data_IF_849655414910
#
_entry.id   IF_849655414910
#
_cell.length_a   1.000
_cell.length_b   1.000
_cell.length_c   1.000
_cell.angle_alpha   90.00
_cell.angle_beta   90.00
_cell.angle_gamma   90.00
#
_symmetry.space_group_name_H-M   'P 1'
#
loop_
_entity.id
_entity.type
_entity.pdbx_description
1 polymer ?
#
# COMPACT_ATOMS: atom_id res chain seq x y z
N UNK A 1 -14.12 -2.74 -4.88
CA UNK A 1 -12.60 -2.37 -4.77
C UNK A 1 -12.07 -0.49 -4.41
N UNK A 2 -13.29 0.08 -4.81
CA UNK A 2 -13.19 1.13 -4.25
C UNK A 2 -13.01 1.67 -3.58
N UNK A 3 -13.73 1.44 -2.09
CA UNK A 3 -13.27 2.15 -0.86
C UNK A 3 -12.24 1.62 -0.20
N UNK A 4 -11.38 0.56 -0.55
CA UNK A 4 -9.95 0.49 0.29
C UNK A 4 -8.75 1.14 -0.26
N UNK A 5 -8.91 1.30 -1.98
CA UNK A 5 -8.19 1.94 -2.74
C UNK A 5 -8.47 4.03 -2.23
N UNK A 6 -9.73 4.02 -2.17
CA UNK A 6 -10.24 5.83 -1.27
C UNK A 6 -9.45 5.78 -0.21
N UNK A 7 -9.69 4.69 0.84
CA UNK A 7 -8.97 4.55 2.19
C UNK A 7 -7.42 4.88 1.86
N UNK A 8 -6.99 4.33 1.19
CA UNK A 8 -5.28 4.43 0.75
C UNK A 8 -5.29 6.06 0.11
N UNK A 9 -5.75 6.19 -0.57
CA UNK A 9 -5.38 8.07 -1.35
C UNK A 9 -5.88 9.55 -0.02
N UNK A 10 -6.67 8.76 0.93
CA UNK A 10 -7.38 9.88 1.88
C UNK A 10 -6.07 9.85 2.82
N UNK A 11 -5.32 8.25 3.01
CA UNK A 11 -4.48 8.32 3.93
C UNK A 11 -3.04 9.58 3.60
N UNK A 12 -2.80 8.49 2.46
CA UNK A 12 -1.80 9.18 1.49
C UNK A 12 -1.45 10.77 1.54
N UNK A 13 -2.61 11.48 1.46
CA UNK A 13 -3.17 12.61 1.01
C UNK A 13 -2.66 13.31 3.02
N UNK A 14 -3.46 12.64 3.80
CA UNK A 14 -2.90 13.29 5.17
C UNK A 14 -1.48 12.79 5.54
N UNK A 15 -0.78 11.92 4.71
CA UNK A 15 0.45 11.88 5.02
C UNK A 15 1.54 13.23 4.37
N UNK A 16 1.04 13.53 2.91
CA UNK A 16 1.67 14.39 2.57
C UNK A 16 1.40 16.01 3.55
N UNK A 17 0.11 16.12 3.86
CA UNK A 17 -0.08 17.19 4.61
C UNK A 17 0.25 16.97 6.23
N UNK A 18 0.57 16.14 6.81
CA UNK A 18 1.38 15.74 7.89
C UNK A 18 3.14 16.25 7.84
N UNK A 19 3.88 15.92 6.49
CA UNK A 19 4.55 16.36 6.18
C UNK A 19 5.00 17.74 5.95
N UNK A 20 4.34 18.49 5.05
CA UNK A 20 4.28 20.00 5.36
C UNK A 20 4.13 20.39 6.81
N UNK A 21 3.23 20.31 7.92
CA UNK A 21 3.22 20.59 8.95
C UNK A 21 4.28 20.05 9.49
N UNK A 22 5.22 19.22 9.37
CA UNK A 22 7.01 18.73 10.23
C UNK A 22 7.66 19.20 9.32
N UNK A 23 7.42 19.71 8.31
CA UNK A 23 8.14 21.15 7.58
C UNK A 23 8.20 22.37 8.46
N UNK A 24 7.39 23.00 8.33
CA UNK A 24 6.74 24.22 9.59
C UNK A 24 7.07 23.98 10.65
N UNK A 25 7.40 23.26 11.57
CA UNK A 25 7.25 22.90 12.77
C UNK A 25 8.90 23.08 13.36
N UNK A 26 9.69 22.47 12.41
CA UNK A 26 10.98 22.01 12.97
C UNK A 26 11.84 23.32 12.64
N UNK A 27 12.97 23.21 13.53
CA UNK A 27 13.93 24.21 13.33
C UNK A 27 14.80 23.53 11.61
N UNK A 28 15.17 24.35 10.87
CA UNK A 28 16.39 24.53 9.69
C UNK A 28 17.35 23.72 10.14
N UNK A 29 17.92 24.34 11.24
CA UNK A 29 19.80 24.04 11.95
C UNK A 29 20.28 22.89 12.21
N UNK A 30 19.44 22.04 13.09
CA UNK A 30 20.10 20.50 13.49
C UNK A 30 19.79 19.93 13.07
N UNK A 31 18.24 19.45 12.37
CA UNK A 31 17.76 18.32 11.74
C UNK A 31 16.39 18.52 11.79
N UNK A 32 15.76 17.28 10.60
CA UNK A 32 14.39 17.69 10.39
C UNK A 32 13.97 15.65 10.10
N UNK A 33 12.84 15.51 10.23
CA UNK A 33 11.60 14.58 9.94
C UNK A 33 11.12 14.71 8.80
N UNK A 34 11.31 14.01 7.77
CA UNK A 34 10.39 14.16 6.70
C UNK A 34 9.52 13.10 6.08
N UNK A 35 8.39 12.85 5.53
CA UNK A 35 8.07 11.76 5.36
C UNK A 35 8.15 12.51 3.28
N UNK A 36 8.54 11.49 3.06
CA UNK A 36 9.14 11.40 1.30
C UNK A 36 8.04 10.16 0.74
N UNK A 37 7.89 9.73 -0.12
CA UNK A 37 7.37 9.17 -1.38
C UNK A 37 7.95 8.77 -2.75
N UNK A 38 8.14 7.53 -2.45
CA UNK A 38 9.13 6.53 -3.84
C UNK A 38 7.91 5.75 -4.44
N UNK A 39 8.09 6.04 -5.95
CA UNK A 39 7.25 4.74 -6.94
C UNK A 39 8.39 3.54 -6.65
N UNK A 40 7.38 2.63 -6.15
CA UNK A 40 7.94 1.05 -6.19
C UNK A 40 6.59 0.23 -6.84
N UNK A 41 6.80 -0.38 -8.27
CA UNK A 41 6.27 -1.18 -8.84
C UNK A 41 4.76 -0.29 -9.38
N UNK A 42 4.15 0.67 -9.56
CA UNK A 42 3.25 1.21 -9.86
C UNK A 42 2.65 2.02 -8.83
N UNK A 43 2.72 1.74 -7.29
CA UNK A 43 2.40 2.03 -5.82
C UNK A 43 3.21 3.18 -5.35
N UNK A 44 2.66 4.36 -5.07
CA UNK A 44 3.10 5.53 -4.22
C UNK A 44 3.35 4.45 -2.87
N UNK A 45 4.71 4.51 -1.92
CA UNK A 45 5.29 3.85 -1.00
C UNK A 45 6.49 5.37 -0.35
N UNK A 46 5.02 5.81 1.00
CA UNK A 46 5.78 6.66 1.58
C UNK A 46 6.58 6.20 3.28
N UNK A 47 7.65 7.06 3.20
CA UNK A 47 8.93 6.39 4.29
C UNK A 47 9.24 7.86 4.67
N UNK A 48 10.08 7.44 5.91
CA UNK A 48 10.30 8.83 6.95
C UNK A 48 11.86 8.65 6.50
N UNK A 49 12.38 9.75 6.39
CA UNK A 49 13.55 10.35 6.55
C UNK A 49 14.04 11.24 7.44
N UNK A 50 15.13 10.89 8.03
CA UNK A 50 15.59 12.10 8.79
C UNK A 50 16.86 12.50 8.43
N UNK A 51 16.87 13.73 8.12
CA UNK A 51 18.06 14.89 8.16
C UNK A 51 18.94 14.81 9.04
N UNK A 52 20.11 15.30 8.96
CA UNK A 52 21.17 15.61 9.79
C UNK A 52 22.28 16.61 9.74
N UNK A 53 22.41 17.78 9.98
CA UNK A 53 23.74 18.09 9.92
C UNK A 53 24.48 17.77 10.67
N UNK A 54 26.07 17.65 9.09
CA UNK A 54 27.17 16.86 9.96
C UNK A 54 28.14 18.19 10.80
N UNK A 55 28.37 18.17 12.19
CA UNK A 55 29.02 18.58 13.07
C UNK A 55 30.65 19.07 12.75
N UNK A 56 31.11 17.85 11.63
CA UNK A 56 32.60 18.08 11.52
C UNK A 56 32.63 18.49 9.94
N UNK A 57 31.39 18.85 9.10
CA UNK A 57 31.61 18.73 7.74
C UNK A 57 30.98 20.16 7.23
N UNK A 58 31.21 21.28 7.30
CA UNK A 58 31.73 22.82 7.12
C UNK A 58 29.73 22.76 6.82
N UNK A 59 28.41 21.86 7.17
CA UNK A 59 27.55 22.52 6.98
C UNK A 59 26.29 21.39 5.89
N UNK A 60 27.34 20.21 5.44
CA UNK A 60 26.92 19.21 4.75
C UNK A 60 25.73 18.90 6.09
N UNK A 61 24.65 18.59 4.70
CA UNK A 61 23.64 17.58 5.52
C UNK A 61 23.82 16.01 5.24
N UNK A 62 23.24 15.07 5.78
CA UNK A 62 22.77 13.94 5.66
C UNK A 62 21.43 14.00 5.89
N UNK A 63 21.32 12.19 5.55
CA UNK A 63 19.99 11.82 4.98
C UNK A 63 19.86 10.34 5.16
N UNK A 64 19.19 9.37 6.01
CA UNK A 64 18.85 8.22 6.86
C UNK A 64 17.53 7.95 6.45
N UNK A 65 17.19 6.80 5.90
CA UNK A 65 15.66 6.50 5.77
C UNK A 65 15.70 5.95 7.25
N UNK A 66 14.27 5.85 8.25
CA UNK A 66 14.14 5.30 9.10
C UNK A 66 12.71 4.52 9.60
N UNK A 67 12.64 4.15 10.55
CA UNK A 67 11.14 3.56 10.70
C UNK A 67 10.31 4.15 11.59
N UNK A 68 9.04 4.32 10.95
CA UNK A 68 7.96 4.74 11.75
C UNK A 68 7.65 4.68 13.06
N UNK A 69 8.19 3.03 13.21
CA UNK A 69 8.11 2.73 14.82
C UNK A 69 9.26 3.88 15.37
N UNK A 70 8.92 4.53 16.56
CA UNK A 70 9.85 4.94 17.13
C UNK A 70 9.83 6.46 16.84
N UNK A 71 9.20 7.03 16.27
CA UNK A 71 8.91 8.32 16.00
C UNK A 71 9.08 9.76 17.05
N UNK A 72 8.11 8.87 17.86
CA UNK A 72 7.95 9.83 19.09
C UNK A 72 9.00 9.57 20.06
N UNK A 73 9.61 8.97 20.34
CA UNK A 73 11.00 7.96 20.75
C UNK A 73 12.10 9.31 20.64
N UNK A 74 12.22 9.33 19.19
CA UNK A 74 13.06 10.32 18.43
C UNK A 74 12.95 11.69 19.30
N UNK A 75 11.58 12.31 19.18
CA UNK A 75 11.09 13.75 19.16
C UNK A 75 11.46 14.03 20.72
N UNK A 76 11.09 12.48 21.74
CA UNK A 76 11.25 12.63 23.23
C UNK A 76 12.60 13.20 23.50
N UNK A 77 13.96 12.65 22.83
CA UNK A 77 15.44 12.75 23.18
C UNK A 77 15.84 14.29 22.42
N UNK A 78 14.98 14.38 21.65
CA UNK A 78 15.86 15.96 20.70
C UNK A 78 15.50 17.08 21.56
N UNK A 79 16.70 17.39 21.95
CA UNK A 79 16.47 19.02 22.38
C UNK A 79 15.48 20.16 21.60
N UNK A 80 15.91 19.67 20.47
CA UNK A 80 16.37 20.55 18.82
C UNK A 80 14.56 21.05 19.03
N UNK A 81 13.25 20.30 19.37
CA UNK A 81 12.37 20.47 19.32
C UNK A 81 11.24 21.30 20.50
N UNK A 82 11.80 21.99 21.05
CA UNK A 82 11.04 22.80 22.66
C UNK A 82 10.20 23.37 22.13
N UNK A 83 10.22 24.45 21.15
CA UNK A 83 8.81 25.39 20.74
C UNK A 83 8.04 24.38 20.52
N UNK A 84 7.54 23.13 19.63
CA UNK A 84 6.74 22.56 19.45
C UNK A 84 6.72 21.39 19.51
N UNK A 85 7.25 21.25 21.05
CA UNK A 85 7.74 19.35 21.01
C UNK A 85 6.66 18.80 21.47
N UNK A 86 5.72 19.38 22.05
CA UNK A 86 4.31 18.49 22.50
C UNK A 86 3.14 18.63 20.99
N UNK A 87 3.43 19.58 20.48
CA UNK A 87 2.53 19.13 18.76
C UNK A 87 3.86 18.27 18.37
N UNK A 88 4.77 18.58 18.14
CA UNK A 88 5.66 17.21 17.17
C UNK A 88 5.53 15.64 18.00
N UNK A 89 5.21 15.89 19.26
CA UNK A 89 4.99 14.26 19.85
C UNK A 89 3.55 14.13 19.04
N UNK A 90 2.61 14.47 19.24
CA UNK A 90 0.94 14.29 18.76
C UNK A 90 1.33 13.69 17.16
N UNK A 91 1.73 14.88 16.07
CA UNK A 91 1.92 14.76 14.94
C UNK A 91 3.20 13.40 14.95
N UNK A 92 3.53 12.84 15.30
CA UNK A 92 4.64 11.53 15.06
C UNK A 92 3.83 10.68 15.31
N UNK A 93 2.62 10.49 16.63
CA UNK A 93 2.00 9.40 16.83
C UNK A 93 0.63 9.56 15.91
N UNK A 94 0.41 10.37 15.12
CA UNK A 94 -0.87 10.29 14.11
C UNK A 94 -0.09 10.05 12.72
N UNK A 95 1.06 10.04 12.54
CA UNK A 95 1.70 10.00 11.20
C UNK A 95 2.37 7.89 11.39
N UNK A 96 2.51 8.07 12.85
CA UNK A 96 2.87 6.11 12.90
C UNK A 96 1.71 5.28 12.28
N UNK A 97 0.40 6.26 13.37
CA UNK A 97 -0.98 5.62 12.96
C UNK A 97 -1.30 5.56 11.75
N UNK A 98 -1.27 6.37 10.72
CA UNK A 98 -1.33 6.53 9.36
C UNK A 98 -0.57 5.38 8.56
N UNK A 99 0.61 5.56 8.85
CA UNK A 99 1.51 4.08 8.53
C UNK A 99 0.89 2.68 8.48
N UNK A 100 0.26 2.75 9.85
CA UNK A 100 -0.86 1.28 10.12
C UNK A 100 -1.41 0.94 10.04
N UNK A 101 -2.48 1.95 9.65
CA UNK A 101 -3.72 1.63 8.98
C UNK A 101 -3.43 1.70 7.06
N UNK A 102 -2.29 2.67 6.81
CA UNK A 102 -2.16 1.79 5.06
C UNK A 102 -1.62 0.55 5.40
N UNK A 103 -1.02 0.03 6.49
CA UNK A 103 0.04 -1.57 6.18
C UNK A 103 -1.49 -2.25 5.88
N UNK A 104 -2.24 -2.15 6.46
CA UNK A 104 -3.95 -3.18 6.98
C UNK A 104 -4.72 -2.75 5.80
N UNK A 105 -4.44 -1.54 5.28
CA UNK A 105 -5.38 -1.40 3.81
C UNK A 105 -4.61 -2.10 2.80
N UNK A 106 -3.68 -2.36 2.48
CA UNK A 106 -2.92 -2.50 1.71
C UNK A 106 -2.86 -4.28 1.71
N UNK A 107 -2.49 -4.76 2.52
CA UNK A 107 -2.77 -6.37 3.15
C UNK A 107 -4.56 -6.41 2.74
N UNK A 108 -5.66 -5.80 3.16
CA UNK A 108 -6.86 -6.28 2.23
C UNK A 108 -6.89 -6.05 1.11
N UNK A 109 -6.24 -4.99 0.17
CA UNK A 109 -6.30 -5.03 -0.86
C UNK A 109 -5.55 -6.33 -1.89
N UNK A 110 -4.10 -6.64 -1.18
CA UNK A 110 -3.84 -8.27 -1.68
C UNK A 110 -4.53 -9.64 -1.55
N UNK A 111 -4.91 -9.52 -0.26
CA UNK A 111 -6.18 -10.25 0.11
C UNK A 111 -7.22 -10.61 -1.01
N UNK A 112 -7.95 -9.38 -1.09
CA UNK A 112 -8.97 -9.27 -1.59
C UNK A 112 -8.56 -9.38 -3.07
N UNK A 113 -7.61 -9.40 -3.92
CA UNK A 113 -6.97 -9.47 -5.46
C UNK A 113 -6.88 -11.07 -5.41
N UNK A 114 -6.27 -11.55 -4.03
CA UNK A 114 -5.74 -13.28 -4.25
C UNK A 114 -7.19 -13.84 -4.20
N UNK A 115 -8.19 -13.34 -3.26
CA UNK A 115 -9.43 -14.18 -3.91
C UNK A 115 -10.40 -14.20 -4.52
N UNK A 116 -10.51 -13.00 -5.53
CA UNK A 116 -10.82 -12.64 -6.82
C UNK A 116 -10.07 -13.64 -7.82
N UNK A 117 -8.63 -13.74 -7.70
CA UNK A 117 -7.56 -14.71 -8.73
C UNK A 117 -8.37 -16.12 -8.49
N UNK A 118 -8.70 -16.40 -7.13
CA UNK A 118 -9.05 -18.22 -7.08
C UNK A 118 -10.17 -18.19 -7.69
N UNK A 119 -11.30 -17.37 -6.75
CA UNK A 119 -12.66 -17.93 -7.24
C UNK A 119 -12.69 -17.29 -8.97
N UNK A 120 -12.04 -16.74 -9.73
CA UNK A 120 -12.05 -16.86 -11.29
C UNK A 120 -11.66 -18.18 -11.82
N UNK A 121 -10.30 -18.96 -11.32
CA UNK A 121 -9.73 -19.63 -11.71
C UNK A 121 -10.50 -21.22 -11.02
N UNK A 122 -11.60 -20.90 -10.27
CA UNK A 122 -12.10 -22.37 -10.11
C UNK A 122 -13.20 -22.32 -11.11
N UNK A 123 -13.94 -21.05 -11.19
CA UNK A 123 -15.68 -20.80 -12.28
C UNK A 123 -14.78 -21.29 -13.49
N UNK A 124 -13.21 -20.59 -14.10
CA UNK A 124 -13.32 -21.09 -15.31
C UNK A 124 -12.78 -22.75 -15.68
N UNK A 125 -12.38 -23.29 -14.33
CA UNK A 125 -12.27 -24.80 -14.31
C UNK A 125 -13.73 -25.93 -14.56
N UNK A 126 -14.78 -24.70 -13.54
CA UNK A 126 -16.18 -25.25 -13.71
C UNK A 126 -16.72 -25.39 -15.28
N UNK A 127 -16.86 -24.06 -15.53
CA UNK A 127 -16.64 -23.58 -16.83
C UNK A 127 -16.26 -25.10 -17.97
N UNK A 128 -14.81 -24.90 -17.82
CA UNK A 128 -14.24 -26.26 -19.21
C UNK A 128 -15.01 -27.26 -18.43
N UNK A 129 -14.96 -27.66 -17.78
CA UNK A 129 -15.85 -28.99 -17.45
C UNK A 129 -17.07 -28.93 -17.83
N UNK A 130 -18.16 -28.04 -17.96
CA UNK A 130 -19.52 -27.82 -18.47
C UNK A 130 -19.61 -27.61 -19.71
N UNK A 131 -18.47 -27.36 -20.50
CA UNK A 131 -18.59 -27.15 -21.88
C UNK A 131 -18.29 -28.71 -22.44
N UNK A 132 -17.31 -29.34 -21.81
CA UNK A 132 -16.47 -30.62 -21.86
C UNK A 132 -17.93 -31.33 -22.02
N UNK A 133 -18.80 -31.38 -21.41
CA UNK A 133 -19.97 -32.18 -21.14
C UNK A 133 -20.72 -31.69 -21.83
N UNK A 134 -20.98 -30.56 -22.42
CA UNK A 134 -22.61 -30.41 -23.44
C UNK A 134 -21.66 -30.34 -24.92
N UNK A 135 -20.56 -30.34 -25.11
CA UNK A 135 -20.11 -30.81 -26.05
C UNK A 135 -20.19 -32.61 -26.24
N UNK A 136 -19.72 -32.96 -25.38
CA UNK A 136 -19.48 -34.83 -25.49
C UNK A 136 -21.15 -35.02 -26.08
N UNK A 137 -22.13 -34.42 -24.91
CA UNK A 137 -23.77 -34.81 -25.05
C UNK A 137 -24.01 -34.36 -26.86
N UNK A 138 -23.47 -33.17 -27.18
CA UNK A 138 -24.25 -33.24 -28.36
C UNK A 138 -23.23 -33.61 -29.39
N UNK A 139 -22.04 -34.45 -29.34
CA UNK A 139 -21.43 -35.55 -30.37
C UNK A 139 -22.02 -36.55 -30.27
N UNK A 140 -22.46 -37.40 -28.85
CA UNK A 140 -23.34 -38.28 -28.78
C UNK A 140 -24.57 -38.25 -29.85
N UNK A 141 -25.38 -37.53 -29.10
CA UNK A 141 -26.60 -37.09 -30.13
C UNK A 141 -26.82 -37.27 -31.61
N UNK A 142 -25.63 -36.38 -32.31
CA UNK A 142 -25.22 -36.14 -33.71
C UNK A 142 -25.15 -37.59 -34.03
N UNK A 143 -23.58 -38.20 -33.49
CA UNK A 143 -23.93 -39.85 -33.92
C UNK A 143 -25.25 -40.54 -34.10
N UNK A 144 -26.00 -40.58 -32.63
CA UNK A 144 -27.62 -41.48 -32.81
C UNK A 144 -27.93 -41.13 -34.22
N UNK A 145 -28.34 -39.67 -34.43
CA UNK A 145 -29.21 -38.97 -36.27
C UNK A 145 -28.38 -39.44 -36.98
N UNK A 146 -27.09 -39.02 -36.75
CA UNK A 146 -26.42 -39.82 -38.42
C UNK A 146 -26.63 -41.13 -38.62
N UNK A 147 -26.39 -41.82 -37.35
CA UNK A 147 -26.57 -44.05 -37.73
C UNK A 147 -28.47 -44.31 -37.72
N UNK A 148 -28.97 -43.44 -37.35
CA UNK A 148 -30.46 -43.50 -37.91
C UNK A 148 -30.82 -43.13 -39.55
N UNK A 149 -30.21 -42.63 -39.63
CA UNK A 149 -29.92 -42.06 -41.20
C UNK A 149 -29.74 -42.91 -42.40
N UNK A 150 -29.08 -44.27 -42.14
CA UNK A 150 -29.40 -45.36 -43.02
C UNK A 150 -30.55 -45.58 -43.78
N UNK A 151 -30.22 -44.85 -44.70
CA UNK A 151 -31.41 -45.44 -45.86
C UNK A 151 -32.64 -46.20 -45.77
N UNK A 152 -33.72 -45.45 -46.27
CA UNK A 152 -34.99 -45.77 -46.84
C UNK A 152 -34.41 -47.13 -48.17
#
# INVERSE_FOLDING_TARGET
>A
MDTAIDYLIRIDNLLVRMGELLYVMQPFQSGRIAIDFNMHRGQSKPFIRVYRKLRAGKGKWTSTNVSHLGLTKRVKRSREFEPNHRLMLVLCERITKLFELRGQMQDRIRYLMHGVTLAVSKRAAELDELEALVNGMLDRVEMQFEGEMEVE
#
